data_IF_940004438416
#
_entry.id   IF_940004438416
#
_cell.length_a   1.000
_cell.length_b   1.000
_cell.length_c   1.000
_cell.angle_alpha   90.00
_cell.angle_beta   90.00
_cell.angle_gamma   90.00
#
_symmetry.space_group_name_H-M   'P 1'
#
loop_
_entity.id
_entity.type
_entity.pdbx_description
1 polymer ?
#
# COMPACT_ATOMS: atom_id res chain seq x y z
N UNK A 1 -8.21 -8.34 4.33
CA UNK A 1 -6.97 -7.60 5.18
C UNK A 1 -6.49 -6.49 5.19
N UNK A 2 -5.65 -6.11 3.86
CA UNK A 2 -5.31 -5.42 3.84
C UNK A 2 -6.31 -4.00 3.77
N UNK A 3 -7.41 -3.26 3.74
CA UNK A 3 -8.39 -2.61 4.06
C UNK A 3 -8.16 -1.97 5.53
N UNK A 4 -8.49 -3.37 6.25
CA UNK A 4 -8.52 -3.05 7.54
C UNK A 4 -7.02 -2.37 8.24
N UNK A 5 -5.94 -3.48 8.13
CA UNK A 5 -4.95 -2.77 7.84
C UNK A 5 -4.01 -1.50 7.39
N UNK A 6 -4.76 -1.03 6.58
CA UNK A 6 -4.64 0.54 6.18
C UNK A 6 -5.63 1.51 7.12
N UNK A 7 -7.02 1.18 6.89
CA UNK A 7 -7.60 1.95 8.01
C UNK A 7 -7.26 2.29 9.16
N UNK A 8 -6.52 0.91 10.19
CA UNK A 8 -6.01 0.78 11.20
C UNK A 8 -4.18 1.99 11.51
N UNK A 9 -4.16 1.92 10.28
CA UNK A 9 -2.96 2.56 10.26
C UNK A 9 -2.91 4.05 9.96
N UNK A 10 -3.86 4.58 9.38
CA UNK A 10 -4.21 5.76 9.45
C UNK A 10 -4.88 6.79 10.65
N UNK A 11 -5.98 5.78 10.85
CA UNK A 11 -6.41 6.18 12.40
C UNK A 11 -5.06 6.40 13.36
N UNK A 12 -3.97 5.02 13.58
CA UNK A 12 -2.93 5.46 13.97
C UNK A 12 -1.92 6.84 13.87
N UNK A 13 -2.19 7.35 12.72
CA UNK A 13 -1.68 8.46 11.86
C UNK A 13 -2.45 9.50 12.17
N UNK A 14 -3.02 9.66 12.92
CA UNK A 14 -4.25 10.89 13.35
C UNK A 14 -5.05 10.84 12.07
N UNK A 15 -5.14 10.00 10.82
CA UNK A 15 -5.69 10.32 9.64
C UNK A 15 -6.74 9.77 9.08
N UNK A 16 -7.83 9.80 10.53
CA UNK A 16 -9.11 8.91 10.47
C UNK A 16 -10.03 9.74 9.60
N UNK A 17 -9.63 10.84 9.33
CA UNK A 17 -10.76 11.72 8.63
C UNK A 17 -10.27 11.43 7.02
N UNK A 18 -11.41 11.85 6.14
CA UNK A 18 -11.91 11.34 4.72
C UNK A 18 -10.26 11.96 3.74
N UNK A 19 -10.13 13.13 3.87
CA UNK A 19 -8.92 13.69 3.08
C UNK A 19 -7.84 13.45 3.57
N UNK A 20 -7.40 13.40 4.16
CA UNK A 20 -6.22 12.96 5.11
C UNK A 20 -5.46 11.52 4.62
N UNK A 21 -6.46 10.29 4.81
CA UNK A 21 -6.44 9.33 4.31
C UNK A 21 -5.70 9.20 2.91
N UNK A 22 -6.13 10.14 1.84
CA UNK A 22 -5.88 10.13 0.66
C UNK A 22 -4.55 10.72 0.36
N UNK A 23 -3.90 10.93 0.68
CA UNK A 23 -2.37 12.14 1.05
C UNK A 23 -1.08 11.35 1.43
N UNK A 24 -1.41 9.60 1.69
CA UNK A 24 -0.48 9.25 2.16
C UNK A 24 -0.52 8.22 0.71
N UNK A 25 -1.45 8.04 -0.50
CA UNK A 25 -1.75 7.37 -1.29
C UNK A 25 -0.81 7.02 -2.45
N UNK A 26 0.02 6.30 -2.77
CA UNK A 26 1.03 6.77 -3.70
C UNK A 26 0.23 5.58 -4.65
N UNK A 27 0.36 6.59 -6.59
CA UNK A 27 -0.01 5.62 -7.78
C UNK A 27 1.34 5.08 -8.05
N UNK A 28 1.19 3.74 -8.30
CA UNK A 28 2.82 2.58 -9.16
C UNK A 28 2.03 2.52 -10.43
N UNK A 29 2.64 2.56 -11.67
CA UNK A 29 2.45 2.38 -12.89
C UNK A 29 3.57 1.16 -12.87
N UNK A 30 3.19 0.19 -13.31
CA UNK A 30 3.56 -0.97 -13.85
C UNK A 30 3.72 -1.68 -15.39
N UNK A 31 4.72 -1.55 -16.28
CA UNK A 31 4.36 -2.01 -17.57
C UNK A 31 3.79 -3.67 -17.58
N UNK A 32 2.72 -4.04 -18.39
CA UNK A 32 2.64 -5.38 -18.37
C UNK A 32 2.91 -5.90 -19.58
N UNK A 33 3.43 -7.24 -20.16
CA UNK A 33 3.81 -7.83 -21.35
C UNK A 33 2.46 -8.01 -22.29
N UNK A 34 2.61 -7.00 -23.74
CA UNK A 34 1.32 -7.24 -24.05
C UNK A 34 0.52 -8.42 -24.75
N UNK A 35 0.83 -9.67 -24.39
CA UNK A 35 0.86 -10.83 -24.51
C UNK A 35 -0.02 -11.74 -23.25
N UNK A 36 0.15 -10.68 -22.29
CA UNK A 36 -0.28 -11.13 -20.54
C UNK A 36 -1.96 -10.52 -21.00
N UNK A 37 -3.30 -11.46 -20.26
CA UNK A 37 -4.34 -11.24 -19.86
C UNK A 37 -4.52 -10.37 -18.72
N UNK A 38 -5.44 -9.46 -19.01
CA UNK A 38 -5.24 -8.47 -17.99
C UNK A 38 -6.11 -8.70 -16.75
N UNK A 39 -6.74 -9.81 -16.71
CA UNK A 39 -7.56 -10.31 -15.85
C UNK A 39 -6.44 -11.22 -15.21
N UNK A 40 -5.77 -11.85 -15.51
CA UNK A 40 -4.93 -12.86 -15.39
C UNK A 40 -4.00 -12.18 -14.77
N UNK A 41 -2.99 -10.82 -15.10
CA UNK A 41 -2.15 -9.99 -14.46
C UNK A 41 -3.16 -9.52 -13.07
N UNK A 42 -3.61 -9.10 -12.93
CA UNK A 42 -4.66 -8.64 -11.70
C UNK A 42 -4.24 -9.16 -10.70
N UNK A 43 -4.88 -11.03 -11.22
CA UNK A 43 -4.89 -12.45 -10.32
C UNK A 43 -3.15 -12.43 -9.35
N UNK A 44 -2.51 -12.14 -10.70
CA UNK A 44 -0.74 -12.71 -10.61
C UNK A 44 -0.30 -11.46 -9.43
N UNK A 45 -0.42 -10.03 -9.86
CA UNK A 45 -0.48 -9.01 -8.88
C UNK A 45 -1.01 -9.41 -6.81
N UNK A 46 -2.13 -9.40 -6.95
CA UNK A 46 -3.03 -9.76 -6.21
C UNK A 46 -2.33 -11.01 -5.38
N UNK A 47 -1.95 -11.98 -5.74
CA UNK A 47 -0.92 -12.78 -5.04
C UNK A 47 0.29 -12.63 -4.63
N UNK A 48 0.84 -11.87 -5.63
CA UNK A 48 2.24 -11.50 -4.94
C UNK A 48 2.17 -10.15 -3.99
N UNK A 49 1.20 -9.32 -3.85
CA UNK A 49 0.91 -8.73 -2.75
C UNK A 49 0.41 -9.85 -1.30
N UNK A 50 -0.19 -10.94 -1.69
CA UNK A 50 -0.94 -11.29 -0.41
C UNK A 50 0.37 -12.35 -0.26
N UNK A 51 1.57 -12.56 -0.80
CA UNK A 51 2.60 -13.43 -0.49
C UNK A 51 3.32 -13.13 -0.17
N UNK A 52 3.89 -11.64 -0.29
CA UNK A 52 4.73 -10.64 0.03
C UNK A 52 4.33 -10.33 1.60
N UNK A 53 3.15 -9.87 2.38
CA UNK A 53 2.75 -9.20 3.24
C UNK A 53 2.07 -10.26 4.20
N UNK A 54 2.76 -11.07 4.80
CA UNK A 54 2.26 -11.75 5.88
C UNK A 54 1.07 -10.96 7.15
N UNK A 55 0.70 -11.34 7.78
CA UNK A 55 0.02 -10.60 8.95
C UNK A 55 0.82 -10.33 10.06
N UNK A 56 1.97 -10.24 10.20
CA UNK A 56 3.34 -10.19 11.02
C UNK A 56 3.73 -8.77 10.64
N UNK A 57 3.99 -8.66 8.91
CA UNK A 57 4.09 -7.52 8.26
C UNK A 57 3.02 -6.52 8.32
N UNK A 58 1.96 -7.06 8.12
CA UNK A 58 0.85 -6.34 8.06
C UNK A 58 0.68 -5.45 9.73
N UNK A 59 0.96 -6.16 10.58
CA UNK A 59 1.12 -5.72 11.88
C UNK A 59 1.82 -4.57 12.33
N UNK A 60 3.47 -4.89 11.58
CA UNK A 60 4.18 -4.03 11.82
C UNK A 60 4.09 -2.82 10.85
N UNK A 61 3.68 -2.89 10.06
CA UNK A 61 2.93 -1.59 9.19
C UNK A 61 2.04 -0.97 9.93
N UNK A 62 1.02 -1.60 10.73
CA UNK A 62 0.30 -0.67 10.92
C UNK A 62 0.80 0.30 12.53
N UNK A 63 1.27 -0.59 13.05
CA UNK A 63 2.63 0.13 14.50
C UNK A 63 3.32 0.81 13.66
N UNK A 64 3.99 1.17 12.25
CA UNK A 64 4.80 2.11 12.07
C UNK A 64 3.69 3.22 10.64
N UNK A 65 2.40 3.17 10.97
CA UNK A 65 1.64 4.36 10.37
C UNK A 65 1.57 4.20 8.91
N UNK A 66 1.74 2.72 8.00
CA UNK A 66 1.74 2.45 7.16
C UNK A 66 3.34 2.69 6.26
N UNK A 67 4.50 2.86 6.91
CA UNK A 67 5.27 2.48 6.34
C UNK A 67 6.24 1.50 6.72
N UNK A 68 7.21 1.76 5.50
CA UNK A 68 8.19 0.51 5.51
C UNK A 68 9.16 0.42 6.25
N UNK A 69 9.62 -0.26 7.45
CA UNK A 69 10.99 0.50 7.81
C UNK A 69 12.27 0.52 6.90
N UNK A 70 12.78 1.76 6.59
CA UNK A 70 13.92 1.53 5.86
C UNK A 70 13.71 2.37 4.18
N UNK A 71 12.52 2.47 4.01
CA UNK A 71 11.45 3.36 2.51
C UNK A 71 12.06 4.82 2.97
N UNK A 72 12.67 5.50 2.15
CA UNK A 72 12.79 6.58 2.31
C UNK A 72 11.39 7.53 2.27
N UNK A 73 11.05 8.52 3.10
CA UNK A 73 10.12 9.51 2.90
C UNK A 73 9.99 10.12 1.45
N UNK A 74 8.82 9.73 1.12
CA UNK A 74 8.67 10.34 -0.27
C UNK A 74 9.02 11.58 -0.60
N UNK A 75 9.86 11.85 -1.08
CA UNK A 75 10.41 13.39 -1.08
C UNK A 75 8.60 14.38 -1.62
N UNK A 76 8.37 15.34 -1.06
CA UNK A 76 6.85 15.84 -1.18
C UNK A 76 7.43 16.61 -3.09
N UNK A 77 7.04 16.42 -3.46
CA UNK A 77 7.16 16.46 -5.04
C UNK A 77 6.30 18.16 -4.96
N UNK A 78 7.23 19.21 -4.91
CA UNK A 78 6.72 20.41 -5.32
C UNK A 78 6.10 20.62 -6.73
N UNK A 79 4.97 20.67 -6.88
CA UNK A 79 4.72 21.64 -8.23
C UNK A 79 4.69 23.15 -7.94
#
# INVERSE_FOLDING_TARGET
RFQAAIDRAAMRAGKGGSEAYLDAWQRVSQDIPAAQDLAQAANDAAAALEARYSDQDLSALIKNKGLEPGQPTPTQIQS
#
